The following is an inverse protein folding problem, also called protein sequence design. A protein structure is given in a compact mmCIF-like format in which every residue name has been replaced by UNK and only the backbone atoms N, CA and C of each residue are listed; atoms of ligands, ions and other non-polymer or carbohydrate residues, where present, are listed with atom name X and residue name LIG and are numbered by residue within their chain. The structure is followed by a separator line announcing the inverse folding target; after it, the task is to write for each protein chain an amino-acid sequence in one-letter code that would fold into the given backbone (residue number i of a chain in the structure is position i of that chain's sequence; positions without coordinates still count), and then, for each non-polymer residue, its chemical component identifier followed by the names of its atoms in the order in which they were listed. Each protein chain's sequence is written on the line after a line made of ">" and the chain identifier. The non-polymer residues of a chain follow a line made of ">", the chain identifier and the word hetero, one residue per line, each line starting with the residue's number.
data_IF_201231414856
#
_entry.id   IF_201231414856
#
_cell.length_a   1.000
_cell.length_b   1.000
_cell.length_c   1.000
_cell.angle_alpha   90.00
_cell.angle_beta   90.00
_cell.angle_gamma   90.00
#
_symmetry.space_group_name_H-M   'P 1'
#
loop_
_entity.id
_entity.type
_entity.pdbx_description
1 polymer ?
#
# COMPACT_ATOMS: atom_id res chain seq x y z
N UNK A 1 -31.14 -13.01 -3.63
CA UNK A 1 -30.34 -12.03 -4.33
C UNK A 1 -29.07 -12.89 -5.32
N UNK A 2 -28.72 -12.00 -6.16
CA UNK A 2 -27.29 -13.13 -7.29
C UNK A 2 -26.47 -13.11 -6.21
N UNK A 3 -25.52 -14.08 -5.88
CA UNK A 3 -24.32 -14.41 -5.52
C UNK A 3 -23.26 -13.28 -6.09
N UNK A 4 -23.10 -12.46 -5.15
CA UNK A 4 -21.87 -11.54 -5.84
C UNK A 4 -20.32 -12.31 -6.09
N UNK A 5 -19.56 -11.95 -6.83
CA UNK A 5 -17.98 -12.63 -7.41
C UNK A 5 -17.13 -11.34 -6.73
N UNK A 6 -16.15 -11.40 -5.80
CA UNK A 6 -15.63 -10.65 -5.17
C UNK A 6 -14.11 -10.60 -5.34
N UNK A 7 -13.02 -9.87 -5.65
CA UNK A 7 -12.21 -9.82 -5.41
C UNK A 7 -11.39 -9.26 -4.55
N UNK A 8 -10.95 -9.49 -3.45
CA UNK A 8 -10.59 -7.99 -2.49
C UNK A 8 -9.51 -8.41 -2.04
N UNK A 9 -8.44 -7.21 -1.80
CA UNK A 9 -7.11 -7.02 -1.58
C UNK A 9 -7.25 -5.90 -0.43
N UNK A 10 -6.07 -6.12 -0.02
CA UNK A 10 -4.99 -4.83 1.09
C UNK A 10 -3.82 -4.52 1.28
N UNK A 11 -3.75 -2.85 0.69
CA UNK A 11 -2.05 -2.58 0.67
C UNK A 11 -1.06 -3.85 0.98
N UNK A 12 -0.09 -3.81 -0.10
CA UNK A 12 1.13 -4.25 0.15
C UNK A 12 2.02 -3.79 0.96
N UNK A 13 2.36 -4.14 2.23
CA UNK A 13 3.18 -4.47 3.56
C UNK A 13 4.94 -4.08 2.63
N UNK A 14 5.07 -2.94 2.80
CA UNK A 14 6.98 -2.97 2.45
C UNK A 14 7.74 -4.08 2.87
N UNK A 15 8.17 -5.05 2.57
CA UNK A 15 9.12 -6.03 3.22
C UNK A 15 10.61 -5.45 3.13
N UNK A 16 10.57 -4.45 3.97
CA UNK A 16 11.40 -3.64 4.80
C UNK A 16 11.74 -4.25 6.06
N UNK A 17 10.35 -4.76 7.04
CA UNK A 17 10.51 -4.82 8.48
C UNK A 17 9.10 -5.66 8.57
N UNK A 18 9.15 -6.02 9.79
CA UNK A 18 7.71 -7.05 10.78
C UNK A 18 6.59 -6.12 10.72
N UNK A 19 5.20 -6.97 10.77
CA UNK A 19 4.40 -5.85 10.82
C UNK A 19 4.00 -4.98 11.86
N UNK A 20 3.80 -3.84 11.91
CA UNK A 20 2.69 -2.87 12.66
C UNK A 20 1.49 -3.08 12.74
N UNK A 21 1.25 -2.34 14.08
CA UNK A 21 -0.49 -2.42 14.38
C UNK A 21 -1.40 -1.65 13.41
N UNK A 22 -0.21 -0.94 12.36
CA UNK A 22 -1.51 -0.14 11.31
C UNK A 22 -1.63 -1.04 10.70
N UNK A 23 -0.71 -1.83 10.18
CA UNK A 23 -1.39 -2.97 9.05
C UNK A 23 -2.07 -4.24 9.83
N UNK A 24 -2.05 -4.82 11.46
CA UNK A 24 -2.67 -5.30 11.51
C UNK A 24 -4.42 -5.48 11.01
N UNK A 25 -4.36 -3.49 11.56
CA UNK A 25 -5.57 -2.93 12.01
C UNK A 25 -6.04 -3.13 10.44
N UNK A 26 -5.68 -2.85 9.30
CA UNK A 26 -6.18 -2.48 8.06
C UNK A 26 -6.62 -4.15 7.28
N UNK A 27 -5.71 -5.01 7.77
CA UNK A 27 -6.21 -6.44 7.83
C UNK A 27 -7.26 -7.16 8.50
N UNK A 28 -7.57 -6.51 9.74
CA UNK A 28 -8.86 -7.05 10.77
C UNK A 28 -9.70 -6.61 9.80
N UNK A 29 -9.87 -5.31 9.60
CA UNK A 29 -11.04 -4.84 8.76
C UNK A 29 -11.29 -5.34 7.64
N UNK A 30 -10.18 -5.72 6.47
CA UNK A 30 -10.78 -6.50 5.39
C UNK A 30 -11.77 -7.64 5.85
N UNK A 31 -10.79 -8.68 6.30
CA UNK A 31 -11.08 -9.76 7.14
C UNK A 31 -12.43 -9.65 7.74
N UNK A 32 -12.94 -8.98 8.62
CA UNK A 32 -14.24 -8.74 9.31
C UNK A 32 -14.86 -8.38 8.04
N UNK A 33 -14.89 -7.68 7.03
CA UNK A 33 -15.35 -7.26 5.84
C UNK A 33 -15.70 -8.89 5.10
N UNK A 34 -14.67 -8.80 4.70
CA UNK A 34 -15.23 -10.29 4.04
C UNK A 34 -15.44 -11.69 4.62
N UNK A 35 -15.21 -11.83 5.66
CA UNK A 35 -16.25 -12.77 6.20
C UNK A 35 -18.01 -12.51 6.40
N UNK A 36 -18.24 -10.82 6.64
CA UNK A 36 -19.71 -10.97 5.82
C UNK A 36 -19.85 -11.26 5.13
N UNK A 37 -18.99 -10.67 3.81
CA UNK A 37 -19.58 -11.14 2.56
C UNK A 37 -19.85 -12.87 2.08
N UNK A 38 -19.03 -13.51 3.13
CA UNK A 38 -19.31 -15.16 2.86
C UNK A 38 -20.20 -15.68 3.78
N UNK A 39 -20.39 -14.83 4.93
CA UNK A 39 -21.58 -15.44 5.70
C UNK A 39 -22.40 -14.96 4.86
N UNK A 40 -22.66 -13.72 3.79
CA UNK A 40 -24.02 -13.73 2.90
C UNK A 40 -24.01 -14.40 2.03
N UNK A 41 -22.79 -15.84 1.54
CA UNK A 41 -23.23 -16.27 0.40
C UNK A 41 -22.52 -16.27 -0.63
N UNK A 42 -21.77 -14.90 -0.44
CA UNK A 42 -21.03 -14.07 -1.44
C UNK A 42 -19.17 -14.78 -1.81
N UNK A 43 -19.22 -15.36 -3.41
CA UNK A 43 -17.95 -15.89 -3.58
C UNK A 43 -17.16 -15.29 -3.40
N UNK A 44 -15.62 -14.81 -2.41
CA UNK A 44 -15.11 -14.21 -2.26
C UNK A 44 -13.36 -14.58 -2.29
N UNK A 45 -12.46 -14.16 -3.10
CA UNK A 45 -11.05 -14.27 -3.03
C UNK A 45 -10.33 -13.45 -2.31
N UNK A 46 -9.89 -13.14 -1.25
CA UNK A 46 -9.39 -12.25 -0.64
C UNK A 46 -7.73 -12.68 -0.46
N UNK A 47 -6.71 -11.79 -1.15
CA UNK A 47 -5.59 -12.17 -1.28
C UNK A 47 -4.91 -10.96 -1.06
N UNK A 48 -2.85 -11.12 -0.35
CA UNK A 48 -2.21 -10.24 -0.10
C UNK A 48 -1.23 -10.67 -0.30
N UNK A 49 -0.25 -9.91 -0.66
CA UNK A 49 1.37 -10.05 -0.54
C UNK A 49 2.47 -9.08 0.00
N UNK A 50 3.28 -9.41 -0.02
CA UNK A 50 4.71 -9.02 0.59
C UNK A 50 5.39 -7.45 -0.69
N UNK A 51 5.05 -6.28 -0.37
CA UNK A 51 6.03 -5.55 -1.79
C UNK A 51 7.58 -5.34 -1.51
N UNK A 52 8.41 -6.50 -2.26
CA UNK A 52 9.14 -6.92 -2.25
C UNK A 52 10.43 -5.95 -2.72
N UNK A 53 10.12 -5.04 -3.42
CA UNK A 53 11.19 -4.46 -4.46
C UNK A 53 11.47 -2.97 -3.86
N UNK A 54 12.90 -2.38 -4.53
CA UNK A 54 13.47 -0.95 -4.56
C UNK A 54 15.02 -0.99 -3.51
N UNK A 55 15.31 0.16 -3.96
CA UNK A 55 16.20 0.33 -3.19
C UNK A 55 16.56 0.58 -2.44
N UNK A 56 15.39 0.76 -0.90
CA UNK A 56 15.72 0.71 0.56
C UNK A 56 15.96 -0.71 1.10
N UNK A 57 15.21 -1.56 0.14
CA UNK A 57 15.34 -2.99 0.38
C UNK A 57 16.76 -3.79 -0.03
N UNK A 58 17.15 -2.92 -1.24
CA UNK A 58 18.70 -3.53 -1.43
C UNK A 58 19.56 -2.86 -0.26
N UNK A 59 19.52 -1.61 0.07
CA UNK A 59 20.04 -1.07 1.32
C UNK A 59 20.11 -2.13 2.81
N UNK A 60 19.12 -2.49 2.89
CA UNK A 60 18.92 -3.16 4.29
C UNK A 60 19.34 -4.58 4.05
N UNK A 61 19.21 -5.09 3.06
CA UNK A 61 20.08 -6.55 2.40
C UNK A 61 21.39 -6.54 2.49
N UNK A 62 22.12 -5.72 1.87
CA UNK A 62 23.19 -5.65 2.32
C UNK A 62 24.11 -4.96 3.48
N UNK A 63 23.51 -4.31 4.43
CA UNK A 63 23.39 -4.04 6.01
C UNK A 63 23.47 -5.28 6.28
N UNK A 64 22.57 -6.48 6.18
CA UNK A 64 22.22 -7.75 6.94
C UNK A 64 22.78 -8.91 6.22
N UNK A 65 24.00 -8.25 5.21
CA UNK A 65 25.16 -8.93 4.41
C UNK A 65 23.89 -10.11 3.76
N UNK A 66 23.02 -9.96 3.41
CA UNK A 66 22.42 -10.81 2.54
C UNK A 66 22.00 -10.48 1.16
N UNK A 67 21.41 -11.43 0.28
CA UNK A 67 21.33 -10.56 -1.02
C UNK A 67 19.83 -10.25 -0.67
N UNK A 68 18.80 -9.27 -1.95
CA UNK A 68 17.62 -8.62 -1.40
C UNK A 68 16.80 -9.81 -0.99
N UNK A 69 16.34 -11.07 -2.28
CA UNK A 69 16.05 -12.00 -2.22
C UNK A 69 15.95 -12.50 -1.00
N UNK A 70 17.16 -12.89 -0.53
CA UNK A 70 17.17 -13.41 0.85
C UNK A 70 17.09 -12.94 1.82
N UNK A 71 17.05 -12.05 2.07
CA UNK A 71 16.60 -10.41 3.39
C UNK A 71 14.68 -10.84 2.79
N UNK A 72 14.37 -10.69 1.64
CA UNK A 72 12.65 -10.68 1.64
C UNK A 72 11.88 -11.25 2.35
N UNK A 73 12.73 -12.75 1.95
CA UNK A 73 12.05 -14.07 2.24
C UNK A 73 12.25 -14.29 3.78
N UNK A 74 13.51 -13.95 4.61
CA UNK A 74 13.45 -14.44 5.90
C UNK A 74 12.09 -12.89 6.39
N UNK A 75 11.74 -11.65 5.56
CA UNK A 75 10.44 -11.47 6.31
C UNK A 75 9.53 -11.73 5.95
N UNK A 76 9.12 -12.47 4.93
CA UNK A 76 8.19 -13.05 4.37
C UNK A 76 8.04 -14.75 5.52
N UNK A 77 8.88 -14.92 6.09
CA UNK A 77 9.04 -16.52 6.58
C UNK A 77 8.00 -16.03 8.31
N UNK A 78 8.56 -14.72 8.32
CA UNK A 78 7.84 -14.29 9.72
C UNK A 78 6.50 -13.29 9.68
N UNK A 79 5.73 -13.79 8.69
CA UNK A 79 4.00 -13.41 7.99
C UNK A 79 3.31 -14.26 9.08
N UNK A 80 3.14 -15.33 9.14
CA UNK A 80 2.70 -16.41 9.08
C UNK A 80 1.78 -16.05 10.29
N UNK A 81 2.86 -15.74 11.92
CA UNK A 81 2.88 -15.82 13.14
C UNK A 81 1.79 -15.05 12.89
N UNK A 82 1.61 -13.31 12.86
CA UNK A 82 0.84 -12.38 12.65
C UNK A 82 -0.55 -12.56 12.37
N UNK A 83 -0.48 -12.89 11.11
CA UNK A 83 -2.07 -13.28 10.04
C UNK A 83 -2.53 -14.77 11.01
N UNK A 84 -2.19 -15.65 11.33
CA UNK A 84 -2.49 -16.90 12.32
C UNK A 84 -2.95 -16.55 13.33
N UNK A 85 -1.82 -15.66 14.58
CA UNK A 85 -2.11 -15.08 15.82
C UNK A 85 -3.17 -14.10 15.74
N UNK A 86 -3.54 -13.42 14.98
CA UNK A 86 -4.68 -12.45 14.75
C UNK A 86 -5.70 -12.96 13.77
N UNK A 87 -6.02 -14.60 13.59
CA UNK A 87 -7.11 -14.85 13.04
C UNK A 87 -7.60 -14.19 11.62
N UNK A 88 -6.53 -13.74 10.50
CA UNK A 88 -6.41 -13.18 9.42
C UNK A 88 -6.48 -14.15 8.06
N UNK A 89 -7.15 -14.39 7.80
CA UNK A 89 -7.67 -15.56 6.62
C UNK A 89 -7.36 -15.47 5.30
N UNK A 90 -6.31 -14.71 4.86
CA UNK A 90 -6.14 -14.59 3.55
C UNK A 90 -6.11 -15.70 2.82
N UNK A 91 -6.55 -15.92 1.67
CA UNK A 91 -6.77 -17.19 0.58
C UNK A 91 -5.24 -17.50 -0.34
N UNK A 92 -4.22 -16.63 -0.50
CA UNK A 92 -3.13 -16.54 -0.59
C UNK A 92 -2.30 -15.41 -0.65
N UNK A 93 -1.30 -15.47 -0.09
CA UNK A 93 -0.29 -14.56 0.00
C UNK A 93 0.81 -14.82 -0.65
N UNK A 94 1.48 -13.55 -1.56
CA UNK A 94 2.61 -14.15 -2.36
C UNK A 94 3.47 -13.13 -1.97
N UNK A 95 4.58 -12.41 -3.16
CA UNK A 95 5.26 -11.48 -3.04
C UNK A 95 5.35 -11.09 -4.54
N UNK A 96 5.94 -9.39 -4.86
CA UNK A 96 6.13 -8.98 -6.38
C UNK A 96 6.99 -9.54 -7.00
N UNK A 97 8.10 -9.95 -6.43
CA UNK A 97 9.12 -11.16 -7.06
C UNK A 97 8.65 -11.96 -7.62
N UNK A 98 7.13 -12.68 -7.30
CA UNK A 98 7.01 -13.69 -8.41
C UNK A 98 6.52 -13.60 -9.63
N UNK A 99 6.85 -14.66 -10.29
CA UNK A 99 6.89 -14.86 -11.68
C UNK A 99 5.80 -14.10 -12.25
N UNK A 100 4.20 -14.68 -12.00
CA UNK A 100 2.89 -13.52 -12.19
C UNK A 100 3.25 -12.50 -12.01
N UNK A 101 3.75 -11.39 -11.34
CA UNK A 101 3.79 -10.26 -10.95
C UNK A 101 4.64 -9.97 -12.00
N UNK A 102 6.19 -10.62 -12.51
CA UNK A 102 7.17 -10.06 -13.58
C UNK A 102 6.57 -9.81 -14.59
N UNK A 103 5.30 -11.37 -14.99
CA UNK A 103 4.69 -11.06 -16.19
C UNK A 103 3.45 -10.11 -16.67
N UNK A 104 3.15 -10.09 -15.58
CA UNK A 104 2.07 -8.98 -15.69
C UNK A 104 2.16 -7.78 -15.97
N UNK A 105 3.84 -7.12 -15.07
CA UNK A 105 4.03 -5.73 -14.64
C UNK A 105 4.73 -5.37 -16.49
N UNK A 106 5.22 -6.18 -16.71
CA UNK A 106 5.27 -6.03 -18.03
C UNK A 106 4.61 -6.10 -19.15
N UNK A 107 3.23 -7.01 -19.24
CA UNK A 107 2.59 -6.86 -20.05
C UNK A 107 1.78 -5.41 -19.79
N UNK A 108 0.92 -4.87 -18.85
CA UNK A 108 0.75 -4.10 -18.46
C UNK A 108 1.38 -2.48 -19.15
N UNK A 109 2.51 -2.38 -18.73
CA UNK A 109 3.74 -1.76 -19.38
C UNK A 109 3.56 -1.97 -20.89
N UNK A 110 3.44 -2.67 -21.32
CA UNK A 110 3.62 -2.83 -23.11
C UNK A 110 2.51 -2.51 -23.74
N UNK A 111 1.04 -2.84 -23.00
CA UNK A 111 -0.14 -2.55 -23.36
C UNK A 111 -0.08 -0.53 -23.44
N UNK A 112 0.32 -0.35 -22.23
CA UNK A 112 0.31 1.40 -21.98
C UNK A 112 0.64 1.87 -22.96
N UNK A 113 2.08 1.07 -23.33
CA UNK A 113 3.22 1.99 -24.71
C UNK A 113 2.63 1.86 -25.71
N UNK A 114 1.70 0.34 -26.21
CA UNK A 114 0.94 0.22 -27.69
C UNK A 114 -0.28 1.50 -27.65
N UNK A 115 -0.85 1.61 -26.29
CA UNK A 115 -2.03 2.62 -26.00
C UNK A 115 -1.64 4.27 -26.12
N UNK A 116 -0.24 4.62 -25.97
CA UNK A 116 0.48 5.64 -26.15
C UNK A 116 0.75 6.36 -24.77
N UNK A 117 0.95 5.77 -23.80
CA UNK A 117 0.76 6.28 -22.74
C UNK A 117 2.38 5.90 -21.90
N UNK A 118 2.87 5.79 -22.48
CA UNK A 118 4.76 5.97 -22.35
C UNK A 118 5.41 7.02 -23.47
N UNK A 119 6.15 7.66 -22.55
CA UNK A 119 6.98 8.74 -22.84
C UNK A 119 8.31 8.73 -22.51
N UNK A 120 9.48 8.38 -23.42
CA UNK A 120 11.26 9.21 -22.54
C UNK A 120 11.24 10.21 -22.59
N UNK A 121 12.00 10.44 -21.46
CA UNK A 121 12.34 11.71 -21.39
C UNK A 121 14.07 11.61 -20.58
N UNK A 122 15.14 12.31 -21.35
CA UNK A 122 16.20 12.43 -20.49
C UNK A 122 16.17 13.77 -19.44
N UNK A 123 16.54 12.97 -18.17
CA UNK A 123 16.42 13.71 -16.82
C UNK A 123 17.93 13.70 -16.29
N UNK A 124 18.22 14.89 -15.73
CA UNK A 124 19.33 14.97 -14.57
C UNK A 124 19.21 14.23 -13.34
N UNK A 125 19.85 13.54 -12.67
CA UNK A 125 19.76 13.10 -11.60
C UNK A 125 21.27 13.38 -11.45
N UNK A 126 21.27 12.80 -9.69
CA UNK A 126 22.81 12.72 -8.85
C UNK A 126 22.75 11.37 -9.02
N UNK A 127 24.49 11.40 -8.89
CA UNK A 127 25.01 9.73 -9.23
C UNK A 127 25.95 9.57 -8.08
N UNK A 128 25.85 8.88 -7.15
CA UNK A 128 27.11 8.37 -6.44
C UNK A 128 28.45 7.80 -7.41
N UNK A 129 29.50 8.18 -7.42
CA UNK A 129 30.71 7.38 -8.06
C UNK A 129 31.44 6.52 -7.07
N UNK A 130 31.03 6.52 -6.13
CA UNK A 130 31.90 4.88 -5.47
C UNK A 130 30.50 4.32 -5.33
N UNK A 131 29.32 4.14 -5.11
CA UNK A 131 28.60 3.23 -5.49
C UNK A 131 28.44 3.20 -6.84
N UNK A 132 28.85 3.50 -7.62
CA UNK A 132 28.23 3.39 -8.76
C UNK A 132 26.78 3.37 -9.18
N UNK A 133 25.83 4.26 -8.67
CA UNK A 133 24.08 4.00 -8.50
C UNK A 133 24.13 5.47 -8.93
N UNK A 134 22.97 5.36 -9.32
CA UNK A 134 22.00 6.83 -9.28
C UNK A 134 21.45 6.63 -8.10
N UNK A 135 21.41 8.06 -7.14
CA UNK A 135 20.65 8.17 -6.02
C UNK A 135 18.93 8.81 -6.17
N UNK A 136 18.32 7.91 -5.98
CA UNK A 136 16.89 8.38 -5.61
C UNK A 136 16.87 9.21 -4.14
N UNK A 137 15.95 10.67 -4.03
CA UNK A 137 15.69 11.38 -3.60
C UNK A 137 16.06 11.12 -1.55
N UNK A 138 15.87 9.77 -1.28
CA UNK A 138 16.06 10.04 0.11
C UNK A 138 17.61 8.99 0.80
N UNK A 139 18.42 9.50 -1.13
CA UNK A 139 19.94 9.03 -0.64
C UNK A 139 20.45 10.21 -0.80
N UNK A 140 19.91 11.28 -1.03
CA UNK A 140 20.98 12.65 -1.33
C UNK A 140 20.34 12.81 0.29
N UNK A 141 21.46 13.87 0.41
CA UNK A 141 21.20 14.73 1.75
C UNK A 141 22.14 15.80 1.35
N UNK A 142 21.48 17.15 2.10
CA UNK A 142 21.91 18.53 2.15
C UNK A 142 21.88 19.31 2.84
N UNK A 143 22.39 20.85 2.68
CA UNK A 143 21.72 21.67 3.05
C UNK A 143 20.51 22.94 2.31
N UNK A 144 19.38 22.54 3.34
CA UNK A 144 18.25 23.21 2.66
C UNK A 144 18.69 24.44 1.70
N UNK A 145 17.84 24.56 0.85
CA UNK A 145 17.67 25.61 -0.30
C UNK A 145 17.36 27.07 0.82
N UNK A 146 16.16 26.58 1.19
CA UNK A 146 15.29 27.57 2.22
C UNK A 146 15.35 28.31 4.13
N UNK A 147 15.57 27.17 4.24
CA UNK A 147 15.54 27.25 5.79
C UNK A 147 17.34 27.26 6.45
N UNK A 148 18.66 26.93 5.51
CA UNK A 148 19.77 26.49 5.51
C UNK A 148 20.23 25.18 6.71
N UNK A 149 18.57 24.59 6.80
CA UNK A 149 19.17 23.56 8.29
C UNK A 149 19.74 22.51 7.23
N UNK A 150 21.04 21.52 7.77
CA UNK A 150 21.60 20.38 7.71
C UNK A 150 21.51 19.15 7.74
N UNK A 151 21.79 18.53 7.14
CA UNK A 151 21.04 17.42 6.98
C UNK A 151 20.07 16.93 6.45
N UNK A 152 19.48 17.54 5.57
CA UNK A 152 18.04 17.41 5.39
C UNK A 152 17.88 16.36 3.50
N UNK A 153 16.95 15.77 3.50
CA UNK A 153 16.76 14.91 2.53
C UNK A 153 16.54 15.36 1.00
N UNK A 154 16.75 14.82 -0.21
CA UNK A 154 16.56 15.88 -1.37
C UNK A 154 15.19 15.82 -1.73
N UNK A 155 14.16 15.22 -1.40
CA UNK A 155 12.73 15.84 -1.59
C UNK A 155 11.88 16.69 -0.84
N UNK A 156 12.77 16.84 0.63
CA UNK A 156 11.70 17.90 1.12
C UNK A 156 12.68 18.41 2.94
N UNK A 157 12.40 19.23 3.23
CA UNK A 157 13.41 19.85 4.59
C UNK A 157 12.20 19.16 6.05
N UNK A 158 13.02 18.65 7.28
CA UNK A 158 12.14 18.02 8.08
C UNK A 158 12.17 19.09 8.79
N UNK A 159 13.12 20.80 8.98
CA UNK A 159 12.94 21.56 9.64
C UNK A 159 11.86 22.74 9.50
N UNK A 160 11.71 22.96 8.10
CA UNK A 160 11.04 24.09 7.58
C UNK A 160 9.78 23.73 6.69
N UNK A 161 9.88 22.00 6.20
CA UNK A 161 8.73 21.26 5.55
C UNK A 161 8.51 22.31 3.92
N UNK A 162 9.49 22.68 3.33
CA UNK A 162 9.55 23.00 2.15
C UNK A 162 9.79 21.63 1.38
N UNK A 163 9.18 21.62 0.29
CA UNK A 163 9.45 20.63 -0.73
C UNK A 163 9.95 21.38 -1.56
N UNK A 164 11.69 20.65 -2.24
CA UNK A 164 12.07 21.39 -3.23
C UNK A 164 12.99 20.05 -4.27
N UNK A 165 13.84 20.11 -5.45
CA UNK A 165 14.43 19.12 -5.87
C UNK A 165 15.68 18.41 -5.50
N UNK A 166 16.05 17.24 -5.54
CA UNK A 166 16.86 17.03 -5.25
C UNK A 166 18.38 17.94 -5.92
N UNK A 167 18.39 18.41 -6.96
CA UNK A 167 19.43 19.31 -7.48
C UNK A 167 19.92 21.05 -6.75
N UNK A 168 18.26 21.53 -6.22
CA UNK A 168 18.81 22.40 -5.64
C UNK A 168 19.07 22.52 -3.77
N UNK A 169 19.18 21.34 -3.19
CA UNK A 169 20.16 20.81 -2.35
C UNK A 169 21.31 22.00 -2.12
N UNK A 170 22.00 22.65 -1.06
CA UNK A 170 22.98 23.05 -1.30
C UNK A 170 24.33 22.11 -0.51
N UNK A 171 25.30 21.96 -0.94
CA UNK A 171 26.52 21.28 -1.02
C UNK A 171 25.77 19.74 -0.54
N UNK A 172 25.53 19.03 -1.13
CA UNK A 172 24.71 18.00 -1.96
C UNK A 172 25.80 16.80 -1.20
N UNK A 173 25.47 15.56 -0.47
CA UNK A 173 26.25 14.85 -0.72
C UNK A 173 25.23 13.04 -0.85
N UNK A 174 26.00 12.17 -1.38
CA UNK A 174 25.17 10.83 -0.52
C UNK A 174 25.28 9.89 0.46
N UNK A 175 23.68 10.17 1.10
CA UNK A 175 23.71 9.36 2.35
C UNK A 175 24.11 7.66 2.60
N UNK A 176 24.43 7.10 1.12
CA UNK A 176 24.98 5.93 1.40
C UNK A 176 26.93 5.75 1.77
N UNK A 177 27.45 6.82 0.90
CA UNK A 177 28.88 6.88 0.46
C UNK A 177 29.36 7.98 1.46
N UNK A 178 28.89 8.70 1.40
CA UNK A 178 29.39 10.64 2.20
C UNK A 178 29.75 11.27 1.04
N UNK A 179 30.12 10.62 -0.46
CA UNK A 179 30.40 11.54 -1.59
C UNK A 179 29.76 12.39 -1.86
N UNK A 180 30.35 13.13 -2.94
CA UNK A 180 30.13 14.49 -3.55
C UNK A 180 29.55 13.59 -4.73
N UNK A 181 28.30 13.86 -4.94
CA UNK A 181 27.63 13.62 -5.80
C UNK A 181 27.75 14.21 -7.52
N UNK A 182 27.88 13.50 -8.59
CA UNK A 182 27.86 13.65 -9.60
C UNK A 182 26.77 14.23 -10.26
N UNK A 183 25.79 15.36 -11.24
CA UNK A 183 25.07 14.91 -12.28
C UNK A 183 25.50 14.60 -12.87
N UNK A 184 24.42 13.79 -13.55
CA UNK A 184 24.95 12.89 -14.95
C UNK A 184 23.07 12.25 -15.66
N UNK A 185 23.28 12.55 -16.82
CA UNK A 185 21.81 12.39 -17.62
C UNK A 185 21.10 10.95 -17.89
N UNK A 186 20.37 10.91 -17.59
CA UNK A 186 19.82 9.53 -17.76
C UNK A 186 18.55 9.75 -18.63
N UNK A 187 18.02 8.32 -19.29
CA UNK A 187 16.74 8.70 -19.53
C UNK A 187 15.99 7.56 -19.05
N UNK A 188 14.70 8.39 -18.90
CA UNK A 188 13.74 7.77 -18.03
C UNK A 188 12.51 7.54 -18.89
N UNK A 189 11.20 6.73 -18.55
CA UNK A 189 9.78 6.23 -18.68
C UNK A 189 9.03 6.86 -17.90
N UNK A 190 8.32 7.57 -18.69
CA UNK A 190 7.27 8.08 -17.67
C UNK A 190 5.51 7.70 -18.36
N UNK A 191 4.68 7.44 -17.37
CA UNK A 191 3.36 7.05 -18.13
C UNK A 191 3.12 8.25 -17.94
N UNK A 192 2.39 8.36 -18.77
CA UNK A 192 1.71 10.43 -18.63
C UNK A 192 0.10 10.22 -18.20
N UNK A 193 0.05 11.05 -17.09
CA UNK A 193 -1.20 10.63 -16.62
C UNK A 193 -1.67 12.39 -16.81
N UNK A 194 -0.85 13.44 -17.20
CA UNK A 194 -1.32 14.47 -17.65
C UNK A 194 -1.87 14.15 -19.36
N UNK A 195 -2.09 13.23 -19.57
CA UNK A 195 -2.88 13.73 -20.97
C UNK A 195 -4.44 13.45 -20.44
N UNK A 196 -4.77 14.07 -21.86
CA UNK A 196 -6.37 14.46 -21.52
C UNK A 196 -7.10 13.90 -21.76
N UNK A 197 -7.18 12.12 -22.01
CA UNK A 197 -8.22 10.90 -21.75
C UNK A 197 -7.65 10.51 -20.40
N UNK A 198 -6.57 10.51 -19.72
CA UNK A 198 -6.32 9.97 -18.39
C UNK A 198 -6.93 11.28 -17.59
N UNK A 199 -7.01 12.55 -17.47
CA UNK A 199 -7.68 13.25 -16.46
C UNK A 199 -8.86 13.53 -16.88
N UNK A 200 -9.60 13.28 -18.24
CA UNK A 200 -11.03 13.11 -18.34
C UNK A 200 -11.54 11.96 -17.12
N UNK A 201 -10.98 10.83 -17.66
CA UNK A 201 -11.32 9.33 -17.07
C UNK A 201 -11.27 9.33 -15.55
N UNK A 202 -9.99 9.94 -15.07
CA UNK A 202 -9.70 10.11 -13.57
C UNK A 202 -10.77 10.86 -12.66
N UNK A 203 -11.42 12.16 -13.29
CA UNK A 203 -11.81 13.01 -12.94
C UNK A 203 -13.35 12.38 -12.72
N UNK A 204 -13.73 11.63 -13.40
CA UNK A 204 -15.27 11.04 -13.99
C UNK A 204 -15.41 10.00 -12.99
N UNK A 205 -14.32 8.99 -12.57
CA UNK A 205 -14.41 7.59 -12.06
C UNK A 205 -14.06 8.22 -10.63
N UNK A 206 -12.87 9.31 -10.22
CA UNK A 206 -13.14 9.63 -8.73
C UNK A 206 -14.13 10.75 -8.23
N UNK A 207 -15.06 10.82 -9.07
CA UNK A 207 -16.19 12.29 -8.86
C UNK A 207 -17.47 11.50 -8.84
N UNK A 208 -17.72 10.18 -9.32
CA UNK A 208 -18.85 10.17 -9.53
C UNK A 208 -19.74 9.11 -8.16
N UNK A 209 -18.91 9.12 -7.68
CA UNK A 209 -19.79 8.41 -6.02
C UNK A 209 -19.60 7.19 -5.64
N UNK A 210 -19.04 6.56 -7.29
CA UNK A 210 -18.78 5.08 -6.55
C UNK A 210 -18.39 4.33 -6.20
N UNK A 211 -16.85 4.90 -6.47
CA UNK A 211 -15.42 4.42 -6.17
C UNK A 211 -14.68 4.34 -4.86
N UNK A 212 -14.70 5.74 -4.12
CA UNK A 212 -13.84 6.56 -3.41
C UNK A 212 -15.09 7.02 -2.07
N UNK A 213 -14.44 6.94 -1.16
CA UNK A 213 -15.62 7.72 -0.28
C UNK A 213 -15.61 9.14 -0.67
N UNK A 214 -16.62 10.07 -0.08
CA UNK A 214 -16.96 11.88 -0.30
C UNK A 214 -15.49 12.68 -0.17
N UNK A 215 -15.03 12.14 1.35
CA UNK A 215 -13.61 12.86 1.60
C UNK A 215 -12.71 12.68 0.92
N UNK A 216 -12.07 11.23 0.36
CA UNK A 216 -11.23 10.91 -0.61
C UNK A 216 -11.65 11.68 -1.74
N UNK A 217 -12.98 11.80 -2.66
CA UNK A 217 -13.04 12.24 -3.92
C UNK A 217 -12.58 13.62 -3.58
N UNK A 218 -13.27 14.84 -2.32
CA UNK A 218 -12.67 15.91 -2.40
C UNK A 218 -11.51 16.19 -2.11
N UNK A 219 -10.27 15.77 -1.63
CA UNK A 219 -8.98 15.36 -1.41
C UNK A 219 -8.10 15.33 -2.59
N UNK A 220 -8.62 14.08 -3.46
CA UNK A 220 -7.96 13.95 -4.70
C UNK A 220 -8.46 15.34 -5.69
N UNK A 221 -10.19 15.75 -5.40
CA UNK A 221 -10.38 16.95 -6.68
C UNK A 221 -9.18 17.93 -6.93
N UNK A 222 -8.32 18.19 -5.69
CA UNK A 222 -7.84 19.39 -5.68
C UNK A 222 -6.10 18.81 -6.69
N UNK A 223 -6.09 17.80 -6.94
CA UNK A 223 -4.84 17.36 -7.79
C UNK A 223 -4.98 17.69 -9.71
N UNK A 224 -6.73 17.67 -9.81
CA UNK A 224 -7.13 17.97 -11.25
C UNK A 224 -7.15 19.87 -11.25
N UNK A 225 -6.96 20.61 -10.16
CA UNK A 225 -6.76 21.99 -9.98
C UNK A 225 -5.41 22.78 -10.25
N UNK A 226 -5.26 24.18 -10.63
CA UNK A 226 -4.44 24.78 -10.41
C UNK A 226 -3.58 24.78 -9.10
N UNK A 227 -2.45 24.25 -9.38
CA UNK A 227 -1.15 24.26 -7.95
C UNK A 227 -0.66 25.07 -7.95
N UNK A 228 0.12 25.86 -6.73
CA UNK A 228 1.28 26.62 -6.70
C UNK A 228 2.60 25.99 -6.51
N UNK A 229 3.39 25.74 -7.11
CA UNK A 229 4.80 25.20 -7.10
C UNK A 229 5.77 25.95 -6.06
N UNK A 230 6.12 25.01 -5.57
CA UNK A 230 7.50 25.66 -4.39
C UNK A 230 7.58 26.92 -4.61
N UNK A 231 8.21 27.11 -6.03
CA UNK A 231 9.12 27.84 -6.79
C UNK A 231 8.39 29.06 -7.11
N UNK A 232 7.25 29.24 -6.83
CA UNK A 232 6.04 30.23 -7.24
C UNK A 232 5.50 30.01 -8.85
N UNK A 233 5.98 29.02 -9.51
CA UNK A 233 5.10 28.56 -10.93
C UNK A 233 3.99 27.95 -10.24
N UNK A 234 3.28 28.18 -11.45
CA UNK A 234 1.37 27.30 -11.06
C UNK A 234 1.51 26.15 -12.48
N UNK A 235 1.43 24.98 -11.56
CA UNK A 235 0.87 24.08 -12.31
C UNK A 235 -0.71 23.92 -12.47
N UNK A 236 -0.93 23.06 -13.63
CA UNK A 236 -2.32 22.97 -13.83
C UNK A 236 -2.53 21.37 -14.25
N UNK A 237 -3.57 20.39 -13.61
CA UNK A 237 -3.55 19.13 -13.53
C UNK A 237 -2.88 18.30 -13.40
N UNK A 238 -2.61 17.15 -13.66
CA UNK A 238 -1.83 15.86 -13.34
C UNK A 238 -0.49 16.06 -14.09
N UNK A 239 0.61 15.88 -12.87
CA UNK A 239 1.91 15.47 -13.40
C UNK A 239 1.83 14.17 -14.24
N UNK A 240 2.77 14.00 -15.10
CA UNK A 240 3.66 12.74 -15.71
C UNK A 240 4.32 11.92 -14.51
N UNK A 241 4.15 10.89 -14.60
CA UNK A 241 5.03 10.08 -13.43
C UNK A 241 6.21 9.08 -14.31
N UNK A 242 7.35 9.57 -13.53
CA UNK A 242 8.48 8.38 -13.79
C UNK A 242 8.27 7.02 -13.19
N UNK A 243 8.05 6.00 -14.11
CA UNK A 243 8.37 4.57 -13.53
C UNK A 243 9.33 3.82 -13.87
N UNK A 244 10.24 4.49 -13.94
CA UNK A 244 11.90 4.29 -14.53
C UNK A 244 12.83 4.33 -13.10
N UNK A 245 13.87 2.96 -13.26
CA UNK A 245 14.88 3.14 -12.29
C UNK A 245 15.96 2.56 -13.02
N UNK A 246 17.18 3.30 -12.84
CA UNK A 246 18.45 2.63 -12.98
C UNK A 246 19.37 1.60 -12.40
N UNK A 247 20.19 0.87 -12.94
CA UNK A 247 20.99 -0.16 -12.88
C UNK A 247 21.92 0.38 -11.26
N UNK A 248 22.02 -0.10 -10.10
CA UNK A 248 21.75 -1.28 -10.19
C UNK A 248 20.10 -0.96 -9.39
N UNK A 249 19.06 -1.58 -9.41
CA UNK A 249 18.07 -1.73 -9.19
C UNK A 249 17.51 -3.10 -8.51
N UNK A 250 16.92 -3.53 -7.57
CA UNK A 250 16.01 -4.82 -7.37
C UNK A 250 14.37 -4.70 -7.53
N UNK A 251 14.39 -5.29 -8.69
CA UNK A 251 12.71 -4.89 -9.18
C UNK A 251 13.15 -5.75 -10.28
N UNK A 252 11.93 -5.63 -11.52
CA UNK A 252 11.64 -5.67 -12.56
C UNK A 252 11.88 -4.73 -13.44
N UNK A 253 13.13 -5.75 -14.62
CA UNK A 253 13.14 -5.12 -15.79
C UNK A 253 12.22 -4.45 -16.58
N UNK A 254 12.61 -3.34 -16.93
CA UNK A 254 11.58 -2.80 -18.45
C UNK A 254 12.06 -3.94 -19.62
N UNK A 255 10.76 -4.39 -20.09
CA UNK A 255 11.19 -4.94 -21.68
C UNK A 255 12.08 -3.82 -22.90
N UNK A 256 12.51 -4.07 -23.57
CA UNK A 256 13.51 -3.15 -24.79
C UNK A 256 14.20 -2.37 -23.80
N UNK A 257 14.32 -1.88 -22.22
CA UNK A 257 15.22 -1.38 -22.00
C UNK A 257 16.12 -1.96 -21.17
N UNK A 258 17.31 -2.70 -21.65
CA UNK A 258 18.31 -3.53 -20.87
C UNK A 258 18.87 -2.12 -19.81
N UNK A 259 19.08 -2.33 -18.12
CA UNK A 259 19.61 -1.52 -17.12
C UNK A 259 18.95 -0.64 -16.63
N UNK A 260 17.37 -0.94 -17.00
CA UNK A 260 16.33 0.17 -16.45
C UNK A 260 14.96 -0.62 -15.87
N UNK A 261 14.96 -0.67 -15.01
CA UNK A 261 13.70 -1.25 -13.87
C UNK A 261 12.96 -0.70 -13.61
N UNK A 262 11.39 -1.56 -13.67
CA UNK A 262 10.29 -0.55 -12.81
C UNK A 262 10.67 0.23 -11.55
N UNK A 263 9.97 1.76 -11.35
CA UNK A 263 10.13 2.01 -10.41
C UNK A 263 8.84 0.76 -8.82
N UNK A 264 9.19 0.93 -7.81
CA UNK A 264 8.46 -0.25 -7.33
C UNK A 264 7.00 -0.05 -7.08
N UNK A 265 6.67 1.49 -7.38
CA UNK A 265 4.84 2.03 -7.57
C UNK A 265 4.55 1.50 -8.70
N UNK A 266 4.98 1.31 -10.04
CA UNK A 266 4.32 0.60 -11.12
C UNK A 266 3.77 -0.89 -10.64
N UNK A 267 4.72 -1.60 -9.79
CA UNK A 267 4.85 -3.22 -10.02
C UNK A 267 4.28 -3.43 -8.31
N UNK A 268 3.36 -2.77 -7.72
CA UNK A 268 3.60 -3.17 -6.36
C UNK A 268 2.14 -3.34 -6.03
N UNK A 269 1.23 -2.17 -7.16
CA UNK A 269 -0.23 -2.53 -7.20
C UNK A 269 -0.56 -4.06 -8.21
N UNK A 270 0.34 -4.11 -9.05
CA UNK A 270 0.04 -5.40 -10.09
C UNK A 270 0.38 -6.33 -9.10
N UNK A 271 0.88 -6.52 -7.86
CA UNK A 271 0.77 -7.89 -7.29
C UNK A 271 -0.83 -7.70 -6.68
N UNK A 272 -1.44 -7.26 -6.40
CA UNK A 272 -2.62 -7.41 -6.00
C UNK A 272 -3.14 -8.85 -6.81
N UNK A 273 -3.31 -8.04 -8.47
CA UNK A 273 -3.14 -9.52 -10.03
C UNK A 273 -2.29 -10.32 -9.34
N UNK A 274 -1.15 -10.03 -9.30
CA UNK A 274 -0.22 -11.33 -9.47
C UNK A 274 -0.69 -11.95 -8.47
N UNK A 275 -0.80 -12.08 -7.32
CA UNK A 275 -1.34 -12.82 -5.86
C UNK A 275 -3.03 -13.66 -6.15
N UNK A 276 -3.77 -12.79 -7.11
CA UNK A 276 -5.13 -13.57 -7.22
C UNK A 276 -4.70 -14.41 -8.55
N UNK A 277 -4.06 -14.22 -9.42
CA UNK A 277 -3.25 -14.93 -10.25
C UNK A 277 -2.20 -16.64 -10.32
N UNK A 278 -1.82 -16.17 -8.77
CA UNK A 278 -0.93 -17.37 -8.14
C UNK A 278 -1.93 -17.94 -7.84
N UNK A 279 -3.31 -17.48 -7.02
CA UNK A 279 -4.11 -18.51 -6.18
C UNK A 279 -5.28 -19.45 -6.99
N UNK A 280 -5.51 -18.69 -8.24
CA UNK A 280 -6.36 -19.45 -9.41
C UNK A 280 -5.46 -20.23 -10.38
N UNK A 281 -4.20 -20.16 -10.30
CA UNK A 281 -3.30 -21.28 -10.75
C UNK A 281 -3.04 -22.37 -10.24
N UNK A 282 -3.20 -22.27 -9.01
CA UNK A 282 -3.03 -23.36 -7.74
C UNK A 282 -4.38 -23.89 -7.83
N UNK A 283 -5.77 -23.42 -8.26
CA UNK A 283 -6.76 -24.30 -8.10
C UNK A 283 -7.03 -24.53 -9.60
N UNK A 284 -6.29 -24.10 -10.57
CA UNK A 284 -6.50 -25.06 -11.86
C UNK A 284 -7.62 -23.72 -12.66
N UNK A 285 -8.10 -22.42 -11.89
CA UNK A 285 -8.96 -21.60 -12.56
C UNK A 285 -8.20 -20.37 -13.42
N UNK A 286 -9.16 -20.36 -14.66
CA UNK A 286 -8.33 -19.58 -15.74
C UNK A 286 -8.83 -18.30 -14.92
N UNK A 287 -7.13 -17.44 -14.97
CA UNK A 287 -7.67 -16.12 -14.30
C UNK A 287 -7.75 -15.04 -15.59
N UNK A 288 -8.02 -15.12 -17.11
CA UNK A 288 -8.21 -14.14 -17.77
C UNK A 288 -9.50 -14.73 -17.66
N UNK A 289 -10.11 -15.28 -17.94
CA UNK A 289 -11.84 -15.83 -17.65
C UNK A 289 -12.53 -15.13 -16.96
N UNK A 290 -11.85 -15.41 -15.31
CA UNK A 290 -11.81 -14.97 -14.27
C UNK A 290 -11.97 -13.49 -14.13
N UNK A 291 -11.08 -12.35 -14.69
CA UNK A 291 -11.19 -11.35 -14.79
C UNK A 291 -11.98 -10.21 -15.81
N UNK A 292 -11.92 -11.32 -16.58
CA UNK A 292 -13.09 -10.61 -18.16
C UNK A 292 -14.48 -11.21 -17.46
N UNK A 293 -14.89 -11.63 -16.31
CA UNK A 293 -16.60 -12.11 -16.06
C UNK A 293 -17.15 -10.70 -15.51
N UNK A 294 -18.02 -9.76 -16.34
CA UNK A 294 -18.43 -8.74 -15.87
C UNK A 294 -19.04 -8.54 -14.55
N UNK A 295 -19.29 -9.34 -13.71
CA UNK A 295 -19.90 -9.60 -12.65
C UNK A 295 -18.68 -9.60 -11.03
N UNK A 296 -18.00 -9.53 -11.48
CA UNK A 296 -16.56 -9.68 -10.93
C UNK A 296 -16.31 -8.36 -10.43
N UNK A 297 -16.43 -7.99 -8.67
CA UNK A 297 -15.97 -6.65 -7.94
C UNK A 297 -14.89 -6.97 -7.84
N UNK A 298 -13.90 -5.78 -7.76
CA UNK A 298 -12.45 -5.34 -7.26
C UNK A 298 -12.41 -4.45 -6.06
N UNK A 299 -12.15 -4.94 -4.54
CA UNK A 299 -12.25 -4.14 -3.71
C UNK A 299 -10.93 -4.43 -2.68
N UNK A 300 -10.39 -2.93 -2.52
CA UNK A 300 -9.08 -2.68 -2.24
C UNK A 300 -9.11 -1.79 -0.62
N UNK A 301 -8.65 -2.42 0.32
CA UNK A 301 -8.48 -1.46 1.27
C UNK A 301 -7.14 -1.24 1.90
N UNK A 302 -7.02 0.14 1.76
CA UNK A 302 -5.64 1.07 1.99
C UNK A 302 -5.70 1.95 3.15
N UNK A 303 -4.65 2.28 3.21
CA UNK A 303 -3.78 3.72 4.43
C UNK A 303 -4.21 4.95 3.34
N UNK A 304 -4.23 6.43 4.26
CA UNK A 304 -5.05 7.37 3.80
C UNK A 304 -3.40 7.69 2.78
N UNK A 305 -2.44 7.37 3.28
CA UNK A 305 -1.33 7.83 2.84
C UNK A 305 -0.90 7.01 1.61
N UNK A 306 -1.70 6.15 1.02
CA UNK A 306 -1.22 5.89 -0.48
C UNK A 306 -2.70 6.08 -1.56
N UNK A 307 -3.81 6.88 -0.90
CA UNK A 307 -4.52 7.45 -1.74
C UNK A 307 -4.66 7.73 -3.13
N UNK A 308 -3.52 8.52 -3.19
CA UNK A 308 -2.89 9.10 -4.84
C UNK A 308 -2.48 7.98 -5.66
N UNK A 309 -1.53 6.68 -4.73
CA UNK A 309 -1.24 5.54 -5.80
C UNK A 309 -2.80 5.04 -6.45
N UNK A 310 -3.73 4.70 -5.56
CA UNK A 310 -5.32 3.62 -6.01
C UNK A 310 -6.07 4.77 -6.63
N UNK A 311 -6.07 6.06 -6.48
CA UNK A 311 -7.35 6.99 -6.98
C UNK A 311 -6.59 7.45 -8.23
N UNK A 312 -5.26 7.59 -8.52
CA UNK A 312 -4.87 8.34 -9.80
C UNK A 312 -4.15 7.02 -10.73
N UNK A 313 -2.78 7.02 -9.64
CA UNK A 313 -2.10 6.02 -11.07
C UNK A 313 -2.94 4.38 -11.53
N UNK A 314 -3.31 3.92 -10.00
CA UNK A 314 -3.59 2.65 -10.40
C UNK A 314 -4.71 2.18 -11.54
N UNK A 315 -5.84 3.37 -11.15
CA UNK A 315 -7.59 2.79 -12.12
C UNK A 315 -6.72 3.59 -13.66
N UNK A 316 -5.62 4.47 -13.29
CA UNK A 316 -5.04 4.66 -14.94
C UNK A 316 -4.62 3.49 -15.57
N UNK A 317 -3.39 3.04 -14.80
CA UNK A 317 -2.80 2.21 -15.40
C UNK A 317 -3.75 0.77 -16.17
N UNK A 318 -4.61 0.26 -15.02
CA UNK A 318 -5.72 -0.29 -15.94
C UNK A 318 -6.33 0.02 -16.56
N UNK A 319 -7.05 1.18 -16.24
CA UNK A 319 -8.13 1.60 -17.97
C UNK A 319 -7.55 1.45 -18.82
N UNK A 320 -5.84 1.90 -19.15
CA UNK A 320 -5.20 2.37 -20.14
C UNK A 320 -4.17 0.59 -21.06
N UNK A 321 -4.54 -0.12 -19.81
CA UNK A 321 -4.06 -0.76 -20.38
C UNK A 321 -5.13 -2.18 -20.56
N UNK A 322 -6.20 -1.80 -20.88
CA UNK A 322 -7.57 -2.60 -21.19
C UNK A 322 -7.80 -3.46 -20.05
N UNK A 323 -7.61 -3.46 -18.93
CA UNK A 323 -8.35 -4.09 -17.64
C UNK A 323 -9.28 -3.30 -16.67
N UNK A 324 -10.13 -4.54 -15.96
CA UNK A 324 -10.96 -3.55 -15.05
C UNK A 324 -10.70 -3.05 -13.89
N UNK A 325 -11.18 -1.80 -13.93
CA UNK A 325 -10.82 -1.10 -12.51
C UNK A 325 -11.60 -1.60 -11.63
N UNK A 326 -10.89 -1.01 -10.37
CA UNK A 326 -11.83 -0.97 -9.03
C UNK A 326 -12.57 -0.80 -8.55
N UNK A 327 -13.72 -1.84 -8.36
CA UNK A 327 -15.06 -1.14 -8.36
C UNK A 327 -15.17 -0.26 -6.87
N UNK A 328 -14.28 -0.53 -5.88
CA UNK A 328 -14.71 0.56 -4.15
C UNK A 328 -12.77 0.55 -3.95
N UNK A 329 -12.43 1.38 -3.33
CA UNK A 329 -11.13 2.13 -2.81
C UNK A 329 -11.86 2.27 -1.44
N UNK A 330 -11.30 1.20 -0.45
CA UNK A 330 -12.01 1.89 1.01
C UNK A 330 -10.52 2.26 1.64
N UNK A 331 -10.74 3.55 2.25
CA UNK A 331 -9.77 3.89 2.68
C UNK A 331 -9.92 4.53 4.31
N UNK A 332 -8.97 3.71 5.11
CA UNK A 332 -8.85 3.96 6.58
C UNK A 332 -7.72 5.17 7.04
N UNK A 333 -8.09 5.78 8.09
CA UNK A 333 -7.47 6.59 9.27
C UNK A 333 -6.54 5.88 8.83
N UNK A 334 -5.03 6.50 9.76
CA UNK A 334 -4.01 5.98 11.29
C UNK A 334 -4.16 5.83 12.26
N UNK A 335 -3.42 4.32 12.95
CA UNK A 335 -3.74 4.25 14.63
C UNK A 335 -2.77 5.01 15.16
N UNK A 336 -3.25 5.92 15.99
CA UNK A 336 -3.03 7.08 16.84
C UNK A 336 -2.90 6.48 18.36
N UNK A 337 -2.25 6.67 19.12
CA UNK A 337 -2.06 6.43 21.00
C UNK A 337 -2.11 7.87 21.57
N UNK A 338 -2.47 7.58 22.90
CA UNK A 338 -2.27 9.05 23.74
C UNK A 338 -2.96 10.75 23.13
N UNK A 339 -4.17 10.33 22.42
CA UNK A 339 -5.01 11.22 21.73
C UNK A 339 -4.53 12.21 20.51
N UNK A 340 -4.30 10.78 19.60
CA UNK A 340 -3.45 11.76 18.40
C UNK A 340 -2.58 11.62 17.92
N UNK A 341 -1.57 10.98 19.46
CA UNK A 341 -0.19 11.08 18.54
C UNK A 341 0.32 9.67 17.84
N UNK A 342 1.02 9.84 16.69
CA UNK A 342 1.70 9.08 16.10
C UNK A 342 2.62 7.91 17.24
N UNK A 343 2.41 6.81 16.41
CA UNK A 343 2.97 5.86 16.80
C UNK A 343 4.42 5.74 16.49
N UNK A 344 5.37 5.77 17.36
CA UNK A 344 6.72 5.81 16.87
C UNK A 344 7.43 4.81 17.87
N UNK A 345 8.24 3.58 17.09
CA UNK A 345 9.47 2.25 18.03
C UNK A 345 10.33 2.61 18.45
N UNK A 346 11.04 4.03 17.84
CA UNK A 346 12.19 4.35 18.65
C UNK A 346 11.31 5.13 19.94
N UNK A 347 10.33 5.71 20.11
CA UNK A 347 9.56 6.29 21.54
C UNK A 347 9.03 5.61 22.27
N UNK A 348 8.99 4.00 22.10
CA UNK A 348 7.96 3.18 22.48
C UNK A 348 6.39 3.48 22.56
N UNK A 349 6.27 4.51 21.68
CA UNK A 349 4.54 4.74 22.18
C UNK A 349 3.87 3.54 20.59
N UNK A 350 3.52 2.58 21.38
CA UNK A 350 2.83 1.84 20.37
C UNK A 350 2.64 0.38 20.64
N UNK A 351 1.12 -0.47 20.28
CA UNK A 351 1.06 -1.59 20.44
C UNK A 351 1.86 -2.47 19.19
N UNK A 352 3.00 -3.67 19.94
CA UNK A 352 3.63 -4.40 19.18
C UNK A 352 2.82 -5.42 18.96
N UNK A 353 2.41 -5.91 17.97
CA UNK A 353 1.16 -6.58 17.80
C UNK A 353 1.63 -8.58 18.38
N UNK A 354 3.06 -8.86 18.40
CA UNK A 354 3.26 -10.04 18.95
C UNK A 354 3.89 -9.77 20.36
N UNK A 355 3.98 -8.98 20.96
CA UNK A 355 3.89 -8.34 22.31
C UNK A 355 2.55 -8.86 22.25
N UNK A 356 1.34 -8.41 22.17
CA UNK A 356 -0.15 -8.47 22.70
C UNK A 356 -0.18 -9.98 22.70
N UNK A 357 0.44 -10.84 22.06
CA UNK A 357 -0.42 -11.65 21.70
C UNK A 357 0.61 -13.05 22.70
N UNK A 358 2.41 -12.47 22.79
CA UNK A 358 2.83 -13.07 23.85
C UNK A 358 2.11 -13.06 25.32
N UNK A 359 1.62 -12.01 25.46
CA UNK A 359 0.92 -11.69 26.57
C UNK A 359 -0.41 -12.64 26.75
N UNK A 360 -0.88 -13.73 25.85
CA UNK A 360 -1.97 -14.43 26.03
C UNK A 360 -2.97 -14.03 25.65
N UNK A 361 -2.94 -12.52 25.64
CA UNK A 361 -4.25 -11.99 25.14
C UNK A 361 -5.13 -12.27 24.41
N UNK A 362 -6.16 -12.52 24.38
CA UNK A 362 -7.02 -13.20 23.10
C UNK A 362 -7.35 -11.86 22.09
N UNK A 363 -7.00 -12.33 20.59
CA UNK A 363 -7.12 -11.69 19.97
C UNK A 363 -8.43 -11.18 19.17
N UNK A 364 -8.96 -11.36 19.34
CA UNK A 364 -10.62 -11.48 18.81
C UNK A 364 -11.49 -10.20 19.90
N UNK A 365 -10.59 -9.62 21.13
CA UNK A 365 -10.54 -8.77 22.00
C UNK A 365 -10.18 -7.10 20.98
N UNK A 366 -8.96 -7.47 20.38
CA UNK A 366 -8.59 -6.57 19.86
C UNK A 366 -9.34 -6.55 18.41
N UNK A 367 -9.83 -7.57 17.91
CA UNK A 367 -10.56 -7.52 16.59
C UNK A 367 -11.41 -6.92 16.70
N UNK A 368 -12.38 -7.23 17.80
CA UNK A 368 -13.90 -6.23 18.40
C UNK A 368 -13.56 -4.98 18.36
N UNK A 369 -12.87 -4.28 19.48
CA UNK A 369 -12.07 -3.42 19.60
C UNK A 369 -12.03 -2.42 17.94
N UNK A 370 -11.13 -3.03 17.36
CA UNK A 370 -11.03 -2.35 16.21
C UNK A 370 -12.14 -2.36 15.30
N UNK A 371 -12.81 -3.72 15.08
CA UNK A 371 -13.71 -3.25 14.11
C UNK A 371 -15.33 -2.03 14.94
N UNK A 372 -15.20 -2.48 16.06
CA UNK A 372 -16.24 -1.35 16.62
C UNK A 372 -15.70 0.33 16.61
N UNK A 373 -14.77 0.66 16.13
CA UNK A 373 -14.35 1.67 16.07
C UNK A 373 -13.98 2.18 14.06
N UNK A 374 -13.89 1.39 13.96
CA UNK A 374 -13.54 1.90 12.14
C UNK A 374 -14.77 1.52 11.52
N UNK A 375 -15.68 2.76 10.55
CA UNK A 375 -16.16 2.71 10.03
C UNK A 375 -16.18 3.03 8.69
N UNK A 376 -16.65 4.17 7.62
CA UNK A 376 -16.91 4.08 6.33
C UNK A 376 -15.91 5.15 5.51
N UNK A 377 -15.36 5.79 6.33
CA UNK A 377 -14.84 7.40 6.86
C UNK A 377 -13.16 6.87 7.02
N UNK A 378 -12.50 7.76 6.53
CA UNK A 378 -10.97 8.08 6.26
C UNK A 378 -10.26 8.30 7.37
N UNK A 379 -11.19 8.58 9.10
CA UNK A 379 -10.65 8.94 10.36
C UNK A 379 -9.73 8.00 11.07
N UNK A 380 -8.64 9.11 11.75
CA UNK A 380 -7.74 8.60 12.41
C UNK A 380 -8.35 7.51 13.72
N UNK A 381 -7.95 6.35 14.42
CA UNK A 381 -8.17 5.66 15.49
C UNK A 381 -6.94 5.60 16.48
N UNK A 382 -7.47 6.54 17.52
CA UNK A 382 -6.76 6.60 18.46
C UNK A 382 -6.98 5.53 19.48
N UNK A 383 -6.07 4.21 19.68
CA UNK A 383 -6.27 2.99 20.59
C UNK A 383 -5.75 3.95 22.07
N UNK A 384 -6.88 3.42 23.10
CA UNK A 384 -6.75 3.73 24.50
C UNK A 384 -6.90 2.35 25.15
N UNK A 385 -5.97 2.19 25.98
CA UNK A 385 -5.94 0.77 26.79
C UNK A 385 -7.04 0.58 27.67
N UNK A 386 -7.97 1.35 28.45
CA UNK A 386 -8.72 1.98 29.07
C UNK A 386 -10.17 1.57 28.42
N UNK A 387 -10.53 2.34 27.22
CA UNK A 387 -11.56 2.02 26.79
C UNK A 387 -11.28 0.63 25.67
N UNK A 388 -10.27 -0.06 25.67
CA UNK A 388 -10.27 -1.03 24.80
C UNK A 388 -10.80 -2.24 26.29
N UNK A 389 -10.13 -1.93 27.57
CA UNK A 389 -10.76 -2.99 28.43
C UNK A 389 -12.18 -2.79 28.34
N UNK A 390 -12.85 -1.32 28.62
CA UNK A 390 -13.94 -0.86 29.17
C UNK A 390 -15.11 -1.86 27.84
N UNK A 391 -14.52 -1.68 26.89
CA UNK A 391 -15.59 -1.99 25.29
C UNK A 391 -15.52 -3.56 25.53
N UNK A 392 -14.61 -4.64 25.95
CA UNK A 392 -14.37 -5.64 25.76
C UNK A 392 -14.90 -6.23 26.97
N UNK A 393 -15.02 -5.66 28.21
CA UNK A 393 -16.24 -6.28 29.32
C UNK A 393 -17.43 -5.68 29.54
N UNK A 394 -17.59 -4.37 28.44
CA UNK A 394 -19.41 -4.09 28.49
C UNK A 394 -20.09 -4.69 27.07
N UNK A 395 -19.35 -4.82 26.09
CA UNK A 395 -19.99 -5.44 24.68
C UNK A 395 -19.41 -7.20 24.96
N UNK A 396 -18.53 -7.64 24.80
CA UNK A 396 -18.32 -9.04 24.98
C UNK A 396 -18.58 -10.06 25.92
N UNK A 397 -18.26 -9.05 26.87
CA UNK A 397 -18.66 -10.32 28.41
C UNK A 397 -19.87 -9.47 29.13
N UNK A 398 -20.22 -8.58 29.24
CA UNK A 398 -21.48 -8.32 29.68
C UNK A 398 -22.53 -8.28 28.99
N UNK A 399 -22.33 -7.82 27.46
CA UNK A 399 -24.02 -8.86 26.50
C UNK A 399 -23.64 -9.88 25.96
N UNK A 400 -22.66 -10.04 25.35
CA UNK A 400 -22.49 -11.10 23.88
C UNK A 400 -22.30 -12.36 24.82
N UNK A 401 -21.07 -12.63 25.31
CA UNK A 401 -21.42 -14.07 26.04
C UNK A 401 -22.72 -13.95 27.26
N UNK A 402 -23.03 -13.01 27.90
CA UNK A 402 -24.32 -13.31 28.81
C UNK A 402 -25.38 -13.27 28.00
N UNK A 403 -25.50 -12.95 26.52
CA UNK A 403 -26.68 -13.86 26.10
C UNK A 403 -26.52 -15.28 25.65
N UNK A 404 -25.60 -15.84 25.93
CA UNK A 404 -25.43 -17.31 25.81
C UNK A 404 -25.64 -17.51 26.39
N UNK A 405 -25.40 -17.22 27.91
CA UNK A 405 -25.38 -17.63 29.86
C UNK A 405 -27.11 -17.66 30.30
N UNK A 406 -27.38 -16.73 29.47
CA UNK A 406 -29.11 -16.65 29.51
C UNK A 406 -29.48 -17.61 28.98
N UNK A 407 -29.21 -18.15 27.40
CA UNK A 407 -30.29 -18.80 26.35
C UNK A 407 -29.83 -19.97 26.66
N UNK A 408 -28.78 -20.32 27.51
CA UNK A 408 -28.04 -21.98 27.54
C UNK A 408 -29.25 -22.63 29.10
N UNK A 409 -29.43 -22.14 29.81
CA UNK A 409 -30.76 -22.06 31.51
C UNK A 409 -32.07 -22.34 30.76
N UNK A 410 -32.21 -21.35 29.67
CA UNK A 410 -33.81 -21.92 29.34
C UNK A 410 -33.80 -22.90 28.13
N UNK A 411 -33.01 -23.25 27.41
CA UNK A 411 -32.54 -24.31 26.56
C UNK A 411 -32.67 -24.99 27.31
N UNK A 412 -31.93 -25.95 28.22
CA UNK A 412 -31.66 -26.50 29.42
C UNK A 412 -33.21 -26.80 30.19
N UNK A 413 -33.48 -25.40 30.22
CA UNK A 413 -34.53 -26.23 31.14
C UNK A 413 -36.15 -26.36 30.78
N UNK A 414 -36.08 -26.06 29.59
CA UNK A 414 -37.81 -26.11 28.61
C UNK A 414 -37.63 -26.90 27.35
N UNK A 415 -36.32 -27.35 27.29
CA UNK A 415 -36.30 -27.88 25.43
C UNK A 415 -34.84 -29.11 25.71
N UNK A 416 -34.76 -29.77 27.10
CA UNK A 416 -33.66 -30.48 27.40
C UNK A 416 -32.09 -30.58 26.58
N UNK A 417 -32.25 -29.59 26.59
CA UNK A 417 -30.64 -28.69 25.74
C UNK A 417 -30.52 -28.90 24.48
N UNK A 418 -31.87 -28.85 23.82
CA UNK A 418 -31.58 -28.64 22.01
C UNK A 418 -32.40 -27.37 21.86
#
# INVERSE_FOLDING_TARGET
>A
MSQRKLFVTTALPYANGHFHIGHIMEYIQADTWVRAQRMQGNAVNFVGADDAHGAPIMIAAEKAGKTPQQFVADIAAGRKQYLEGFHIAFDNWSNTDSPENHELSKQIYLDLKQAGFIETRTIEQFFDPQKNMFLPDRFIKGECPRCHAKDQYGDNCEVCSSVYAPTDLINPYSALSGAKPELRTSEHFFFKLSDPRAVEFLTEWTQNGQHVQPEVAAKIKEWFGTRTNPDGSTSTGLDDWDISRDAPYFGIEIPDAPGKYFYVWLDAPVGYLASLKNLLNQRGEDYDAYMADPALEQYHFIGKDIITFHTLFWPAMLKFSGRKTPTKICVHGFMTVNNGEKMSKSRGTGLDPLKYLGLNMNPEWLRYYLGAKLNGKNEDIDFNAEDFMLRVNADLIGKYVNIASRAAGFIAKRFDGQ
#
